data_IF_542721098382
#
_entry.id   IF_542721098382
#
_cell.length_a   1.000
_cell.length_b   1.000
_cell.length_c   1.000
_cell.angle_alpha   90.00
_cell.angle_beta   90.00
_cell.angle_gamma   90.00
#
_symmetry.space_group_name_H-M   'P 1'
#
loop_
_entity.id
_entity.type
_entity.pdbx_description
1 polymer ?
#
# COMPACT_ATOMS: atom_id res chain seq x y z
N UNK A 1 18.53 7.26 -13.96
CA UNK A 1 18.37 7.37 -12.83
C UNK A 1 16.84 8.53 -12.71
N UNK A 2 17.01 9.15 -13.25
CA UNK A 2 15.46 10.10 -13.23
C UNK A 2 14.41 9.43 -14.55
N UNK A 3 14.87 8.60 -15.56
CA UNK A 3 14.15 7.76 -16.31
C UNK A 3 13.10 6.58 -15.57
N UNK A 4 14.27 5.41 -14.83
CA UNK A 4 14.10 4.67 -13.94
C UNK A 4 12.70 5.37 -12.42
N UNK A 5 13.27 6.47 -12.16
CA UNK A 5 11.76 7.05 -10.87
C UNK A 5 10.69 7.31 -11.43
N UNK A 6 10.49 8.02 -12.97
CA UNK A 6 9.75 8.01 -13.87
C UNK A 6 8.79 7.17 -14.23
N UNK A 7 9.31 5.94 -14.45
CA UNK A 7 8.72 4.61 -14.93
C UNK A 7 8.20 4.23 -13.64
N UNK A 8 8.62 4.37 -12.23
CA UNK A 8 7.75 4.16 -10.76
C UNK A 8 7.26 4.55 -10.88
N UNK A 9 6.89 5.96 -10.92
CA UNK A 9 6.00 6.67 -10.93
C UNK A 9 5.12 6.74 -11.50
N UNK A 10 4.83 5.84 -13.43
CA UNK A 10 4.03 5.83 -13.93
C UNK A 10 3.12 4.43 -13.40
N UNK A 11 3.91 3.46 -13.25
CA UNK A 11 3.24 2.39 -12.10
C UNK A 11 2.55 2.56 -11.11
N UNK A 12 2.85 3.54 -10.65
CA UNK A 12 2.08 4.12 -9.06
C UNK A 12 0.89 4.60 -9.13
N UNK A 13 0.61 5.06 -10.21
CA UNK A 13 -0.47 5.88 -11.43
C UNK A 13 -1.15 4.95 -11.82
N UNK A 14 -0.95 3.28 -12.33
CA UNK A 14 -1.73 2.75 -12.74
C UNK A 14 -2.40 1.84 -11.58
N UNK A 15 -1.71 1.43 -10.57
CA UNK A 15 -1.41 0.72 -9.33
C UNK A 15 -2.91 1.71 -8.78
N UNK A 16 -2.78 2.81 -8.41
CA UNK A 16 -3.75 3.34 -7.69
C UNK A 16 -5.19 3.30 -8.83
N UNK A 17 -4.89 3.38 -9.42
CA UNK A 17 -6.14 3.14 -10.74
C UNK A 17 -6.74 1.82 -10.69
N UNK A 18 -5.99 0.62 -10.08
CA UNK A 18 -6.59 -0.74 -10.02
C UNK A 18 -6.82 -0.73 -8.35
N UNK A 19 -6.40 -0.25 -7.55
CA UNK A 19 -7.23 0.23 -6.01
C UNK A 19 -8.59 0.86 -5.80
N UNK A 20 -9.00 1.09 -7.01
CA UNK A 20 -10.53 1.68 -7.25
C UNK A 20 -11.33 1.00 -7.66
N UNK A 21 -10.89 -0.01 -8.49
CA UNK A 21 -11.71 -1.05 -9.26
C UNK A 21 -11.52 -1.70 -8.12
N UNK A 22 -10.67 -2.29 -7.13
CA UNK A 22 -10.94 -3.28 -6.38
C UNK A 22 -12.10 -3.08 -4.99
N UNK A 23 -12.91 -2.82 -5.53
CA UNK A 23 -13.91 -2.27 -4.37
C UNK A 23 -14.82 -3.62 -3.30
N UNK A 24 -14.62 -4.73 -3.98
CA UNK A 24 -15.50 -5.66 -3.33
C UNK A 24 -14.97 -6.54 -2.37
N UNK A 25 -13.33 -6.79 -2.03
CA UNK A 25 -12.86 -7.71 -1.15
C UNK A 25 -11.92 -6.95 -0.47
N UNK A 26 -11.88 -6.75 0.49
CA UNK A 26 -11.23 -6.13 1.47
C UNK A 26 -9.61 -6.66 1.44
N UNK A 27 -9.44 -8.19 1.21
CA UNK A 27 -7.99 -8.74 1.14
C UNK A 27 -7.26 -8.27 -0.31
N UNK A 28 -8.22 -8.17 -1.26
CA UNK A 28 -7.48 -7.77 -2.66
C UNK A 28 -7.24 -6.13 -2.24
N UNK A 29 -7.70 -5.10 -2.03
CA UNK A 29 -7.43 -4.45 -1.78
C UNK A 29 -6.06 -4.21 -0.92
N UNK A 30 -5.64 -4.79 0.37
CA UNK A 30 -4.78 -4.57 1.10
C UNK A 30 -3.65 -5.31 0.03
N UNK A 31 -3.59 -6.32 -0.67
CA UNK A 31 -2.71 -6.37 -1.23
C UNK A 31 -1.94 -5.82 -2.53
N UNK A 32 -2.96 -4.87 -3.24
CA UNK A 32 -2.42 -3.79 -3.88
C UNK A 32 -1.57 -3.35 -3.43
N UNK A 33 -2.21 -2.47 -2.14
CA UNK A 33 -1.61 -1.60 -1.35
C UNK A 33 -0.17 -1.99 -1.09
N UNK A 34 -0.44 -3.06 -0.64
CA UNK A 34 1.46 -3.66 -0.45
C UNK A 34 2.20 -3.73 -1.57
N UNK A 35 1.89 -3.94 -2.32
CA UNK A 35 2.52 -3.84 -4.16
C UNK A 35 2.79 -2.25 -4.31
N UNK A 36 2.29 -1.08 -3.51
CA UNK A 36 2.16 0.38 -3.96
C UNK A 36 3.32 0.52 -3.07
N UNK A 37 3.63 -0.03 -1.33
CA UNK A 37 4.30 0.43 -0.97
C UNK A 37 5.62 -0.36 -0.88
N UNK A 38 5.65 -1.31 -1.90
CA UNK A 38 6.78 -2.18 -2.40
C UNK A 38 7.68 -1.48 -3.07
N UNK A 39 6.78 -0.64 -4.23
CA UNK A 39 7.37 -0.11 -5.08
C UNK A 39 7.76 1.90 -4.42
N UNK A 40 7.19 2.18 -3.44
CA UNK A 40 7.41 3.55 -2.63
C UNK A 40 8.60 3.06 -2.14
N UNK A 41 9.19 2.06 -1.23
CA UNK A 41 10.38 1.59 -0.90
C UNK A 41 11.44 1.64 -2.09
N UNK A 42 11.31 1.53 -3.25
CA UNK A 42 12.40 1.09 -4.00
C UNK A 42 12.50 2.58 -4.60
N UNK A 43 11.75 3.18 -4.77
CA UNK A 43 11.75 4.25 -5.01
C UNK A 43 12.57 5.51 -4.47
N UNK A 44 12.47 5.20 -3.17
CA UNK A 44 13.21 5.66 -1.93
C UNK A 44 14.38 5.44 -2.20
N UNK A 45 14.95 4.66 -2.03
CA UNK A 45 16.27 3.50 -2.18
C UNK A 45 16.99 4.13 -2.99
N UNK A 46 16.31 4.55 -4.04
CA UNK A 46 16.87 5.06 -5.59
C UNK A 46 16.97 6.82 -5.16
N UNK A 47 16.09 7.81 -4.52
CA UNK A 47 16.19 8.94 -4.18
C UNK A 47 17.43 8.89 -3.53
N UNK A 48 17.57 8.33 -2.13
CA UNK A 48 19.00 8.27 -1.03
C UNK A 48 20.27 7.97 -2.14
N UNK A 49 20.00 6.81 -3.56
CA UNK A 49 21.41 6.88 -3.93
C UNK A 49 21.26 8.17 -4.68
N UNK A 50 20.25 8.99 -5.35
CA UNK A 50 20.88 10.31 -5.72
C UNK A 50 21.43 11.14 -5.30
N UNK A 51 21.14 11.48 -3.63
CA UNK A 51 21.23 12.73 -2.81
C UNK A 51 22.20 11.98 -2.61
N UNK A 52 23.20 10.58 -2.74
CA UNK A 52 24.72 10.78 -1.76
C UNK A 52 24.15 10.42 -0.38
N UNK A 53 23.02 10.09 0.19
CA UNK A 53 22.60 10.29 1.55
C UNK A 53 22.68 8.81 1.92
N UNK A 54 22.72 8.71 3.51
CA UNK A 54 22.84 7.72 4.19
C UNK A 54 21.26 6.90 3.95
N UNK A 55 20.97 5.58 4.61
CA UNK A 55 19.80 4.90 4.47
C UNK A 55 19.51 5.16 5.47
N UNK A 56 19.10 6.03 6.03
CA UNK A 56 18.26 6.33 7.36
C UNK A 56 16.67 6.63 6.78
N UNK A 57 16.53 7.41 6.54
CA UNK A 57 15.46 7.49 6.20
C UNK A 57 14.41 6.07 5.04
N UNK A 58 15.51 5.81 4.20
CA UNK A 58 15.13 4.47 4.02
C UNK A 58 14.64 3.33 5.14
N UNK A 59 15.32 3.25 5.94
CA UNK A 59 14.89 2.75 7.30
C UNK A 59 13.94 2.85 7.94
N UNK A 60 13.40 4.12 8.17
CA UNK A 60 12.54 4.93 8.52
C UNK A 60 11.04 4.15 7.88
N UNK A 61 11.23 4.88 6.50
CA UNK A 61 10.10 4.26 5.69
C UNK A 61 9.76 2.97 5.71
N UNK A 62 10.78 2.19 6.01
CA UNK A 62 10.40 0.67 6.19
C UNK A 62 9.88 0.53 7.22
N UNK A 63 10.19 0.55 8.52
CA UNK A 63 9.62 0.53 9.79
C UNK A 63 8.62 0.77 9.66
N UNK A 64 8.04 2.15 9.07
CA UNK A 64 6.65 2.59 9.00
C UNK A 64 5.72 1.76 8.21
N UNK A 65 6.22 1.42 7.47
CA UNK A 65 5.39 0.82 5.99
C UNK A 65 5.13 -0.98 6.51
N UNK A 66 6.00 -1.41 7.53
CA UNK A 66 5.50 -2.63 8.13
C UNK A 66 4.37 -2.72 9.25
N UNK A 67 4.29 -1.16 10.18
CA UNK A 67 3.71 -0.91 10.69
C UNK A 67 2.40 -0.60 10.38
N UNK A 68 2.26 -0.31 8.93
CA UNK A 68 0.78 0.02 8.51
C UNK A 68 0.25 -1.41 7.82
N UNK A 69 1.20 -2.44 7.47
CA UNK A 69 0.58 -3.54 7.23
C UNK A 69 -0.07 -4.06 8.34
N UNK A 70 0.41 -4.41 9.41
CA UNK A 70 0.20 -4.39 10.55
C UNK A 70 -1.28 -4.24 10.82
N UNK A 71 -1.58 -2.92 11.12
CA UNK A 71 -2.70 -2.03 11.10
C UNK A 71 -4.00 -2.61 10.02
N UNK A 72 -3.24 -2.77 8.93
CA UNK A 72 -4.29 -3.47 7.80
C UNK A 72 -4.73 -4.64 8.03
N UNK A 73 -3.91 -5.82 8.43
CA UNK A 73 -4.67 -6.73 8.63
C UNK A 73 -5.05 -7.35 9.85
N UNK A 74 -5.00 -6.31 11.00
CA UNK A 74 -5.24 -6.82 12.25
C UNK A 74 -7.17 -6.14 11.95
N UNK A 75 -7.47 -5.04 11.09
CA UNK A 75 -8.47 -4.83 10.49
C UNK A 75 -9.67 -5.37 10.15
N UNK A 76 -8.70 -6.29 9.12
CA UNK A 76 -9.38 -7.35 7.88
C UNK A 76 -9.81 -8.36 9.15
N UNK A 77 -8.92 -8.98 9.74
CA UNK A 77 -9.42 -9.94 10.82
C UNK A 77 -10.75 -9.61 11.96
N UNK A 78 -10.71 -8.61 12.24
CA UNK A 78 -12.03 -7.56 12.83
C UNK A 78 -12.98 -7.38 12.45
N UNK A 79 -12.87 -7.02 10.49
CA UNK A 79 -14.11 -6.94 9.97
C UNK A 79 -14.93 -8.77 9.53
N UNK A 80 -13.61 -9.44 9.23
CA UNK A 80 -13.66 -11.24 9.67
C UNK A 80 -14.46 -11.48 10.53
N UNK A 81 -14.57 -11.23 11.65
CA UNK A 81 -15.09 -11.56 12.88
C UNK A 81 -16.76 -11.35 13.20
N UNK A 82 -16.85 -10.02 12.98
CA UNK A 82 -18.29 -9.21 12.86
C UNK A 82 -18.97 -9.82 11.39
N UNK A 83 -18.49 -9.54 10.16
CA UNK A 83 -19.17 -9.31 9.31
C UNK A 83 -19.36 -11.12 8.63
N UNK A 84 -18.20 -12.16 8.95
CA UNK A 84 -18.35 -13.41 8.55
C UNK A 84 -17.61 -13.62 7.29
N UNK A 85 -17.04 -12.43 6.38
CA UNK A 85 -16.66 -12.79 5.18
C UNK A 85 -16.01 -11.28 4.74
N UNK A 86 -14.89 -11.44 3.89
CA UNK A 86 -13.93 -10.35 3.22
C UNK A 86 -14.93 -9.04 2.18
N UNK A 87 -16.00 -9.20 2.16
CA UNK A 87 -16.88 -8.70 1.11
C UNK A 87 -16.43 -6.85 1.68
N UNK A 88 -16.36 -6.31 0.87
CA UNK A 88 -16.99 -4.61 1.83
C UNK A 88 -18.41 -4.61 1.24
N UNK A 89 -19.43 -5.14 1.52
CA UNK A 89 -20.62 -4.78 1.40
C UNK A 89 -20.87 -3.17 1.33
N UNK A 90 -21.39 -2.53 1.21
CA UNK A 90 -21.74 -1.19 1.26
C UNK A 90 -23.41 -1.14 2.19
N UNK A 91 -23.23 -1.56 3.18
CA UNK A 91 -24.11 -1.62 4.45
C UNK A 91 -24.27 -0.58 4.56
N UNK A 92 -24.94 0.10 4.18
CA UNK A 92 -26.02 1.43 4.03
C UNK A 92 -26.89 0.60 5.51
N UNK A 93 -26.60 0.77 6.53
CA UNK A 93 -26.56 0.69 7.94
C UNK A 93 -26.61 2.30 8.42
N UNK A 94 -27.61 2.97 8.04
CA UNK A 94 -28.22 4.08 8.07
C UNK A 94 -29.25 3.71 9.51
N UNK A 95 -28.44 3.38 10.53
CA UNK A 95 -28.89 4.26 11.74
C UNK A 95 -27.67 4.01 12.77
#
# INVERSE_FOLDING_TARGET
MIFTLNLYSMLLLILQLVIFTTKKHFLQSLLVLEGMVLMLLISTLVVMFLLNEGLTFYLLVLTLSVCEASLGLTLLVSMMKINGNDYISNSSLLL
#
